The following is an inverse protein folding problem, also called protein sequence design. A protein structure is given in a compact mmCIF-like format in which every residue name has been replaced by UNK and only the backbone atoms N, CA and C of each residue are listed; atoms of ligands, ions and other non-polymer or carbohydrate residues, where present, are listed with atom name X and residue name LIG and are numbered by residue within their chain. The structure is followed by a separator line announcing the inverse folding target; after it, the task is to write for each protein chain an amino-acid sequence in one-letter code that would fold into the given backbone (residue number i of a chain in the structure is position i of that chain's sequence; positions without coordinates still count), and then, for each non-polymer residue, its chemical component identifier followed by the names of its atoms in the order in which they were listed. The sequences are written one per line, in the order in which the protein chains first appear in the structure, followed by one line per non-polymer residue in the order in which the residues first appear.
data_IF_419191397757
#
_entry.id   IF_419191397757
#
_cell.length_a   1.000
_cell.length_b   1.000
_cell.length_c   1.000
_cell.angle_alpha   90.00
_cell.angle_beta   90.00
_cell.angle_gamma   90.00
#
_symmetry.space_group_name_H-M   'P 1'
#
loop_
_entity.id
_entity.type
_entity.pdbx_description
1 polymer ?
#
# COMPACT_ATOMS: atom_id res chain seq x y z
N UNK A 1 20.41 -2.02 15.56
CA UNK A 1 19.14 -1.02 16.12
C UNK A 1 18.91 -0.54 15.17
N UNK A 2 19.68 -0.62 14.21
CA UNK A 2 18.74 0.18 12.43
C UNK A 2 17.75 -0.33 11.85
N UNK A 3 17.81 -1.80 12.02
CA UNK A 3 17.22 -2.47 11.01
C UNK A 3 14.91 -2.47 11.58
N UNK A 4 15.25 -2.48 12.80
CA UNK A 4 13.41 -2.20 13.59
C UNK A 4 13.19 -1.11 13.14
N UNK A 5 13.67 -0.08 12.92
CA UNK A 5 12.96 1.38 12.78
C UNK A 5 12.98 1.27 11.35
N UNK A 6 13.69 1.72 10.86
CA UNK A 6 13.29 0.81 8.85
C UNK A 6 11.76 0.31 8.79
N UNK A 7 12.04 -0.97 9.25
CA UNK A 7 11.07 -2.03 8.90
C UNK A 7 9.79 -0.90 9.91
N UNK A 8 9.65 -0.19 10.62
CA UNK A 8 8.63 0.23 11.37
C UNK A 8 8.25 1.66 10.49
N UNK A 9 9.26 2.50 9.76
CA UNK A 9 8.70 3.61 9.11
C UNK A 9 8.27 2.96 7.49
N UNK A 10 8.67 2.20 7.04
CA UNK A 10 7.69 1.39 5.97
C UNK A 10 6.58 1.01 6.34
N UNK A 11 6.37 0.20 7.46
CA UNK A 11 5.23 -0.30 7.46
C UNK A 11 3.66 0.85 7.99
N UNK A 12 4.28 2.11 8.52
CA UNK A 12 3.61 3.60 9.03
C UNK A 12 3.24 4.00 7.52
N UNK A 13 4.23 3.91 6.58
CA UNK A 13 4.53 4.48 5.26
C UNK A 13 3.60 3.74 4.49
N UNK A 14 3.55 2.48 4.37
CA UNK A 14 2.21 1.67 3.73
C UNK A 14 1.24 1.82 4.24
N UNK A 15 0.95 1.92 5.77
CA UNK A 15 -0.58 1.94 6.24
C UNK A 15 -1.06 3.28 5.59
N UNK A 16 -0.05 4.45 5.74
CA UNK A 16 -0.48 5.75 5.44
C UNK A 16 -1.06 5.88 3.91
N UNK A 17 -0.14 5.11 2.85
CA UNK A 17 -0.48 5.14 1.21
C UNK A 17 -1.58 4.05 1.24
N UNK A 18 -2.06 3.39 1.71
CA UNK A 18 -3.10 2.77 2.02
C UNK A 18 -4.49 3.16 2.17
N UNK A 19 -4.23 3.83 3.15
CA UNK A 19 -5.35 5.14 3.46
C UNK A 19 -5.76 5.80 2.72
N UNK A 20 -4.32 6.23 2.11
CA UNK A 20 -4.99 7.67 1.02
C UNK A 20 -5.62 6.68 0.00
N UNK A 21 -5.14 5.87 -0.44
CA UNK A 21 -5.79 5.19 -1.62
C UNK A 21 -7.17 4.65 -1.88
N UNK A 22 -7.50 3.81 -0.17
CA UNK A 22 -8.77 3.94 0.23
C UNK A 22 -9.62 5.01 0.44
N UNK A 23 -9.12 6.29 0.87
CA UNK A 23 -9.74 7.53 0.60
C UNK A 23 -10.56 8.00 -0.36
N UNK A 24 -9.05 8.17 -1.77
CA UNK A 24 -9.29 8.43 -3.06
C UNK A 24 -10.10 7.55 -3.97
N UNK A 25 -10.26 6.12 -3.77
CA UNK A 25 -11.20 5.26 -4.59
C UNK A 25 -13.00 5.41 -3.96
N UNK A 26 -12.91 5.84 -2.67
CA UNK A 26 -14.58 6.46 -2.08
C UNK A 26 -14.87 7.70 -2.46
N UNK A 27 -14.01 8.74 -3.50
CA UNK A 27 -14.25 9.99 -3.29
C UNK A 27 -14.95 9.82 -4.87
N UNK A 28 -16.15 10.41 -4.38
CA UNK A 28 -16.84 10.65 -6.10
C UNK A 28 -16.39 11.73 -6.80
N UNK A 29 -15.60 11.09 -8.21
CA UNK A 29 -14.71 11.87 -8.98
C UNK A 29 -15.80 12.14 -10.18
N UNK A 30 -16.67 11.72 -10.08
CA UNK A 30 -17.54 12.30 -10.93
C UNK A 30 -18.72 13.37 -11.11
N UNK A 31 -17.83 13.84 -9.72
CA UNK A 31 -18.52 15.42 -10.02
C UNK A 31 -18.00 16.65 -10.39
N UNK A 32 -16.38 16.19 -10.47
CA UNK A 32 -15.07 17.18 -10.46
C UNK A 32 -15.01 16.88 -12.35
N UNK A 33 -14.99 15.47 -12.71
CA UNK A 33 -14.20 15.18 -13.64
C UNK A 33 -15.41 14.19 -15.20
N UNK A 34 -14.99 14.95 -15.97
CA UNK A 34 -15.62 13.98 -16.82
C UNK A 34 -15.77 12.34 -17.41
N UNK A 35 -16.41 11.60 -17.86
CA UNK A 35 -16.39 9.81 -17.43
C UNK A 35 -14.90 9.61 -17.44
N UNK A 36 -14.49 9.95 -19.36
CA UNK A 36 -13.70 8.88 -19.48
C UNK A 36 -12.16 9.87 -18.66
N UNK A 37 -12.52 10.61 -18.47
CA UNK A 37 -11.39 11.15 -17.01
C UNK A 37 -11.47 10.31 -15.79
N UNK A 38 -13.11 10.08 -14.95
CA UNK A 38 -13.73 9.67 -13.85
C UNK A 38 -13.07 8.44 -14.05
N UNK A 39 -12.95 6.77 -15.42
CA UNK A 39 -12.48 6.58 -15.54
C UNK A 39 -10.59 6.22 -15.51
N UNK A 40 -10.32 7.37 -16.19
CA UNK A 40 -8.98 7.10 -16.18
C UNK A 40 -8.30 6.89 -14.84
N UNK A 41 -9.05 8.25 -13.83
CA UNK A 41 -8.41 8.61 -12.26
C UNK A 41 -8.46 6.99 -11.45
N UNK A 42 -9.91 6.49 -11.46
CA UNK A 42 -10.14 5.04 -11.10
C UNK A 42 -9.36 4.15 -11.06
N UNK A 43 -9.06 4.34 -12.46
CA UNK A 43 -8.04 2.71 -12.90
C UNK A 43 -6.72 2.82 -12.28
N UNK A 44 -6.06 4.19 -12.53
CA UNK A 44 -5.13 4.70 -12.07
C UNK A 44 -4.99 4.38 -10.70
N UNK A 45 -5.90 4.55 -9.98
CA UNK A 45 -5.91 4.29 -8.98
C UNK A 45 -6.22 2.81 -8.05
N UNK A 46 -7.21 2.18 -8.66
CA UNK A 46 -6.73 0.81 -8.91
C UNK A 46 -5.91 0.22 -9.14
N UNK A 47 -5.07 0.51 -9.86
CA UNK A 47 -3.98 -0.33 -10.24
C UNK A 47 -2.57 0.23 -9.08
N UNK A 48 -2.65 1.49 -9.10
CA UNK A 48 -1.83 1.53 -8.00
C UNK A 48 -1.85 0.89 -6.57
N UNK A 49 -3.00 0.88 -5.64
CA UNK A 49 -3.66 0.00 -4.69
C UNK A 49 -3.15 -1.12 -5.15
N UNK A 50 -3.41 -1.73 -6.39
CA UNK A 50 -2.79 -3.63 -6.11
C UNK A 50 -1.67 -3.32 -6.32
N UNK A 51 -0.60 -2.33 -6.81
CA UNK A 51 1.10 -2.47 -6.08
C UNK A 51 1.44 -2.41 -4.87
N UNK A 52 0.39 -1.53 -4.40
CA UNK A 52 0.97 -1.42 -2.69
C UNK A 52 0.39 -2.28 -2.17
N UNK A 53 -0.69 -3.68 -2.72
CA UNK A 53 -0.73 -4.12 -1.78
C UNK A 53 0.09 -5.64 -2.24
N UNK A 54 0.52 -5.56 -3.58
CA UNK A 54 1.71 -6.73 -3.79
C UNK A 54 2.63 -6.27 -3.13
N UNK A 55 3.07 -4.99 -2.42
CA UNK A 55 4.63 -4.64 -2.24
C UNK A 55 4.14 -5.12 -0.33
N UNK A 56 3.47 -5.09 0.10
CA UNK A 56 2.76 -4.92 1.49
C UNK A 56 3.04 -6.83 1.35
N UNK A 57 2.45 -7.66 0.49
CA UNK A 57 2.62 -8.69 0.49
C UNK A 57 4.00 -9.84 0.61
N UNK A 58 4.40 -8.96 -0.25
CA UNK A 58 6.15 -9.21 -0.18
C UNK A 58 6.92 -8.49 0.61
N UNK A 59 6.29 -7.75 1.40
CA UNK A 59 6.85 -7.11 2.64
C UNK A 59 6.64 -8.47 4.26
N UNK A 60 5.51 -8.76 3.82
CA UNK A 60 5.05 -9.84 4.96
C UNK A 60 5.67 -10.95 5.00
N UNK A 61 5.65 -11.08 3.60
CA UNK A 61 6.82 -12.72 3.28
C UNK A 61 8.15 -12.57 3.68
N UNK A 62 9.08 -11.69 3.86
CA UNK A 62 9.89 -11.37 4.63
C UNK A 62 10.08 -10.91 5.67
N UNK A 63 9.25 -10.43 5.74
CA UNK A 63 9.08 -10.46 7.75
C UNK A 63 8.64 -11.62 8.66
N UNK A 64 8.23 -12.25 7.93
CA UNK A 64 7.69 -13.85 8.24
C UNK A 64 8.95 -14.90 8.27
N UNK A 65 9.78 -14.32 7.07
CA UNK A 65 11.38 -15.30 7.11
C UNK A 65 12.17 -14.45 8.20
N UNK A 66 11.92 -13.59 8.56
CA UNK A 66 12.90 -12.34 9.28
C UNK A 66 12.56 -13.35 11.09
N UNK A 67 11.19 -13.36 11.03
CA UNK A 67 10.79 -13.79 12.50
C UNK A 67 11.07 -15.11 12.46
N UNK A 68 11.08 -16.32 11.53
CA UNK A 68 11.05 -17.35 11.59
C UNK A 68 12.93 -17.93 11.86
N UNK A 69 14.04 -16.74 11.47
CA UNK A 69 14.89 -17.02 11.53
C UNK A 69 15.46 -16.94 13.07
N UNK A 70 14.97 -15.98 13.53
CA UNK A 70 14.71 -15.34 14.86
C UNK A 70 14.46 -16.78 15.77
N UNK A 71 13.37 -17.60 15.47
CA UNK A 71 12.71 -18.34 15.96
C UNK A 71 13.89 -19.83 16.16
N UNK A 72 14.81 -19.89 15.43
CA UNK A 72 15.88 -21.14 15.41
C UNK A 72 17.29 -21.08 15.32
N UNK A 73 17.25 -19.49 16.29
CA UNK A 73 18.84 -19.39 17.21
C UNK A 73 18.11 -19.57 18.53
#
# INVERSE_FOLDING_TARGET
MNSTKITNYIFYGLAILSSLVGGLQLFDWSAFLTKDQTIAVMSGINAFGAIIKGWIATAEVMAKQIAAAQVAQ
#
